data_IF_030554891922
#
_entry.id   IF_030554891922
#
_cell.length_a   1.000
_cell.length_b   1.000
_cell.length_c   1.000
_cell.angle_alpha   90.00
_cell.angle_beta   90.00
_cell.angle_gamma   90.00
#
_symmetry.space_group_name_H-M   'P 1'
#
loop_
_entity.id
_entity.type
_entity.pdbx_description
1 polymer ?
#
# COMPACT_ATOMS: atom_id res chain seq x y z
N UNK A 1 5.57 -0.98 7.86
CA UNK A 1 6.11 -0.01 6.42
C UNK A 1 6.17 -0.47 5.58
N UNK A 2 6.91 -1.88 5.35
CA UNK A 2 6.73 -2.55 4.18
C UNK A 2 5.85 -2.92 3.19
N UNK A 3 4.68 -3.10 3.66
CA UNK A 3 3.59 -3.45 3.23
C UNK A 3 3.17 -2.10 2.19
N UNK A 4 3.18 -0.90 3.12
CA UNK A 4 3.06 0.24 2.54
C UNK A 4 3.59 0.82 1.84
N UNK A 5 5.12 0.60 1.87
CA UNK A 5 6.08 0.77 0.83
C UNK A 5 5.79 0.12 -0.65
N UNK A 6 5.50 -0.72 -0.44
CA UNK A 6 5.45 -2.43 -1.43
C UNK A 6 3.88 -1.41 -2.00
N UNK A 7 2.97 -1.00 -1.27
CA UNK A 7 2.13 -0.79 -2.53
C UNK A 7 2.19 0.99 -2.72
N UNK A 8 2.86 1.97 -2.61
CA UNK A 8 3.29 2.67 -3.14
C UNK A 8 4.40 2.64 -3.90
N UNK A 9 5.04 2.12 -4.27
CA UNK A 9 6.11 0.89 -5.65
C UNK A 9 4.91 0.85 -6.63
N UNK A 10 3.90 -0.02 -6.23
CA UNK A 10 3.29 -0.56 -7.01
C UNK A 10 2.46 1.00 -7.65
N UNK A 11 1.67 1.74 -6.87
CA UNK A 11 0.90 3.09 -7.33
C UNK A 11 2.06 3.70 -8.35
N UNK A 12 3.12 3.94 -7.69
CA UNK A 12 4.07 5.12 -9.04
C UNK A 12 4.37 3.78 -9.98
N UNK A 13 4.06 2.82 -9.89
CA UNK A 13 4.66 2.09 -11.12
C UNK A 13 6.32 2.04 -11.70
N UNK A 14 7.05 2.21 -10.17
CA UNK A 14 8.65 1.60 -10.21
C UNK A 14 9.15 1.57 -8.70
N UNK A 15 10.16 0.80 -8.87
CA UNK A 15 10.68 0.80 -7.75
C UNK A 15 11.20 1.71 -7.30
N UNK A 16 11.48 2.14 -6.33
CA UNK A 16 12.56 3.47 -5.86
C UNK A 16 13.26 2.84 -4.68
N UNK A 17 14.49 3.11 -5.67
CA UNK A 17 15.91 3.04 -5.49
C UNK A 17 17.02 4.03 -5.65
N UNK A 18 16.51 5.34 -6.12
CA UNK A 18 17.70 6.73 -5.95
C UNK A 18 16.98 7.48 -5.72
N UNK A 19 17.95 8.53 -5.86
CA UNK A 19 17.32 9.86 -5.31
C UNK A 19 16.45 10.27 -6.72
N UNK A 20 16.51 9.73 -7.70
CA UNK A 20 15.43 10.59 -8.93
C UNK A 20 13.81 9.68 -8.68
N UNK A 21 14.32 8.55 -8.33
CA UNK A 21 12.97 7.89 -8.25
C UNK A 21 12.22 8.47 -6.70
N UNK A 22 12.89 9.16 -5.48
CA UNK A 22 12.23 9.51 -4.62
C UNK A 22 11.50 11.20 -5.09
N UNK A 23 12.39 11.41 -5.88
CA UNK A 23 11.80 13.27 -6.23
C UNK A 23 10.67 13.00 -7.28
N UNK A 24 10.11 11.67 -7.73
CA UNK A 24 9.58 11.36 -9.09
C UNK A 24 8.18 11.33 -7.70
N UNK A 25 8.52 10.32 -6.87
CA UNK A 25 7.18 10.65 -6.19
C UNK A 25 6.78 10.94 -5.33
N UNK A 26 8.13 11.92 -4.74
CA UNK A 26 7.35 13.43 -4.37
C UNK A 26 6.74 14.07 -5.39
N UNK A 27 6.63 14.61 -6.38
CA UNK A 27 5.99 14.68 -7.48
C UNK A 27 4.61 14.81 -7.12
N UNK A 28 4.21 12.83 -7.78
CA UNK A 28 3.49 12.44 -8.22
C UNK A 28 2.37 12.38 -7.07
N UNK A 29 2.73 12.01 -5.56
CA UNK A 29 1.97 12.04 -4.52
C UNK A 29 0.95 13.83 -4.23
N UNK A 30 2.40 14.81 -4.39
CA UNK A 30 1.80 16.00 -4.82
C UNK A 30 0.68 16.49 -5.59
N UNK A 31 0.97 15.59 -7.01
CA UNK A 31 -0.10 15.69 -7.73
C UNK A 31 -1.13 15.46 -7.60
N UNK A 32 -1.30 14.05 -6.50
CA UNK A 32 -2.13 13.13 -6.23
C UNK A 32 -3.07 13.68 -5.14
N UNK A 33 -2.40 14.21 -4.19
CA UNK A 33 -3.30 14.42 -3.03
C UNK A 33 -2.94 15.93 -2.59
N UNK A 34 -2.16 16.70 -3.41
CA UNK A 34 -1.87 18.25 -3.21
C UNK A 34 -1.44 18.26 -1.88
N UNK A 35 -0.29 17.05 -1.36
CA UNK A 35 0.55 17.03 0.04
C UNK A 35 2.22 17.03 -0.55
N UNK A 36 2.64 17.26 0.67
CA UNK A 36 4.39 18.35 0.32
C UNK A 36 4.76 17.43 1.11
N UNK A 37 5.78 16.45 0.58
CA UNK A 37 6.49 15.49 1.25
C UNK A 37 7.73 15.46 1.06
N UNK A 38 8.93 15.69 1.69
CA UNK A 38 10.10 16.21 1.00
C UNK A 38 11.20 14.71 0.70
N UNK A 39 11.73 14.67 -0.60
CA UNK A 39 12.65 13.59 -1.10
C UNK A 39 13.19 12.62 -0.18
N UNK A 40 13.88 14.05 0.85
CA UNK A 40 14.56 13.72 1.57
C UNK A 40 13.76 12.17 2.53
N UNK A 41 12.61 12.78 3.29
CA UNK A 41 12.09 11.93 3.70
C UNK A 41 11.73 10.06 3.03
N UNK A 42 11.20 10.16 2.23
CA UNK A 42 11.74 8.96 0.97
C UNK A 42 12.95 8.53 0.96
N UNK A 43 13.91 9.15 0.78
CA UNK A 43 15.16 8.79 0.65
C UNK A 43 15.88 8.02 2.04
N UNK A 44 15.06 8.40 3.12
CA UNK A 44 15.56 7.53 4.47
C UNK A 44 14.47 6.51 4.54
N UNK A 45 13.17 6.98 4.37
CA UNK A 45 12.48 5.52 4.54
C UNK A 45 12.68 4.60 3.67
N UNK A 46 13.16 4.69 2.06
CA UNK A 46 13.56 3.62 1.08
C UNK A 46 14.81 3.09 1.21
N UNK A 47 15.60 3.99 2.53
CA UNK A 47 16.77 2.96 2.94
C UNK A 47 17.75 3.46 1.64
N UNK A 48 17.79 4.72 0.94
CA UNK A 48 18.58 5.56 -0.09
C UNK A 48 19.93 6.03 0.78
N UNK A 49 19.66 6.52 1.47
CA UNK A 49 20.48 6.78 3.04
C UNK A 49 19.97 6.44 4.34
N UNK A 50 20.87 6.93 5.45
CA UNK A 50 20.19 6.68 6.30
C UNK A 50 18.77 6.13 6.89
N UNK A 51 18.28 5.07 7.24
CA UNK A 51 16.99 5.15 7.63
C UNK A 51 16.81 5.99 8.64
N UNK A 52 15.79 7.02 8.67
CA UNK A 52 14.87 7.02 9.88
C UNK A 52 13.48 6.74 10.11
N UNK A 53 12.64 6.36 11.46
CA UNK A 53 11.49 6.11 11.26
C UNK A 53 10.79 7.41 10.64
N UNK A 54 9.36 7.24 9.72
CA UNK A 54 8.89 8.13 9.34
C UNK A 54 8.42 8.57 10.69
N UNK A 55 7.81 9.78 10.50
CA UNK A 55 6.53 10.60 11.19
C UNK A 55 5.30 10.03 10.23
N UNK A 56 4.41 10.51 11.68
CA UNK A 56 2.73 9.85 11.37
C UNK A 56 2.34 10.48 10.56
N UNK A 57 2.48 11.88 10.15
CA UNK A 57 1.96 12.44 8.76
C UNK A 57 2.71 12.32 7.75
N UNK A 58 3.68 11.68 7.85
CA UNK A 58 4.33 11.18 5.88
C UNK A 58 3.37 9.79 5.64
N UNK A 59 3.46 8.59 7.11
CA UNK A 59 2.74 7.44 6.87
C UNK A 59 1.47 7.76 6.41
N UNK A 60 0.82 8.57 6.88
CA UNK A 60 -1.02 9.45 6.16
C UNK A 60 -0.86 9.45 4.94
N UNK A 61 0.43 10.63 4.56
CA UNK A 61 0.31 11.12 2.73
C UNK A 61 0.58 10.04 2.03
N UNK A 62 1.16 9.39 2.71
CA UNK A 62 1.64 7.55 1.71
C UNK A 62 0.28 6.68 1.80
N UNK A 63 0.01 6.81 2.45
CA UNK A 63 -1.75 5.76 2.49
C UNK A 63 -2.64 6.52 2.09
N UNK A 64 -3.04 8.02 1.96
CA UNK A 64 -3.94 8.67 0.97
C UNK A 64 -3.13 8.70 -0.54
N UNK A 65 -1.78 8.68 -0.67
CA UNK A 65 -1.91 8.89 -2.06
C UNK A 65 -2.06 7.10 -2.76
N UNK A 66 -1.88 6.00 -1.80
CA UNK A 66 -2.85 4.80 -2.39
C UNK A 66 -4.08 4.61 -2.14
N UNK A 67 -4.57 5.64 -1.75
CA UNK A 67 -6.31 4.94 -1.49
C UNK A 67 -7.10 4.95 -0.42
N UNK A 68 -6.16 5.23 0.79
CA UNK A 68 -6.47 5.08 1.93
C UNK A 68 -6.56 6.55 2.68
N UNK A 69 -7.62 6.40 3.71
CA UNK A 69 -7.49 7.72 4.06
C UNK A 69 -6.87 8.02 4.97
N UNK A 70 -5.95 7.38 5.72
CA UNK A 70 -4.85 7.86 6.64
C UNK A 70 -3.87 5.92 6.86
N UNK A 71 -3.01 6.57 7.41
CA UNK A 71 -1.90 5.05 7.56
C UNK A 71 -3.07 4.60 8.90
N UNK A 72 -3.66 4.50 9.60
CA UNK A 72 -4.54 3.57 10.59
C UNK A 72 -5.22 2.99 9.60
N UNK A 73 -5.88 3.76 8.64
CA UNK A 73 -7.46 3.20 7.72
C UNK A 73 -6.16 1.90 7.22
N UNK A 74 -5.35 2.37 6.01
CA UNK A 74 -3.85 1.48 5.71
C UNK A 74 -4.04 0.10 6.66
N UNK A 75 -3.43 0.40 7.97
CA UNK A 75 -3.46 -1.29 8.68
C UNK A 75 -4.30 -1.73 9.31
N UNK A 76 -5.53 -1.20 8.88
CA UNK A 76 -6.77 -1.59 9.64
C UNK A 76 -7.06 -2.96 8.63
N UNK A 77 -6.90 -2.20 7.08
CA UNK A 77 -7.48 -2.84 6.29
C UNK A 77 -6.68 -4.04 5.96
N UNK A 78 -5.29 -3.44 5.94
CA UNK A 78 -4.66 -4.61 5.96
C UNK A 78 -4.11 -6.13 6.39
N UNK A 79 -4.30 -5.34 7.98
CA UNK A 79 -4.67 -6.33 8.79
C UNK A 79 -5.00 -7.46 8.67
N UNK A 80 -6.81 -6.96 8.30
CA UNK A 80 -7.70 -7.50 8.53
C UNK A 80 -7.92 -8.72 7.21
N UNK A 81 -7.64 -8.31 5.71
CA UNK A 81 -7.10 -9.82 4.97
C UNK A 81 -5.90 -10.44 5.42
N UNK A 82 -5.11 -9.92 6.64
CA UNK A 82 -4.01 -11.19 6.22
C UNK A 82 -4.75 -11.93 8.09
N UNK A 83 -5.77 -11.65 8.62
CA UNK A 83 -5.53 -12.24 9.63
C UNK A 83 -6.94 -13.23 8.84
N UNK A 84 -7.60 -13.01 7.76
CA UNK A 84 -8.79 -14.00 7.37
C UNK A 84 -8.20 -15.39 7.54
N UNK A 85 -8.87 -16.40 7.65
CA UNK A 85 -8.04 -17.70 7.52
C UNK A 85 -8.70 -17.64 6.03
N UNK A 86 -7.66 -18.61 5.69
CA UNK A 86 -7.30 -19.43 4.74
C UNK A 86 -8.86 -19.66 3.54
N UNK A 87 -9.63 -20.54 4.23
CA UNK A 87 -11.07 -21.04 3.84
C UNK A 87 -11.71 -20.02 3.70
N UNK A 88 -12.11 -19.07 4.81
CA UNK A 88 -13.07 -17.84 4.63
C UNK A 88 -12.19 -16.92 3.29
N UNK A 89 -11.25 -16.78 3.00
CA UNK A 89 -10.68 -16.07 2.03
C UNK A 89 -11.19 -16.87 0.71
N UNK A 90 -10.96 -17.94 0.65
CA UNK A 90 -11.19 -18.87 -0.68
C UNK A 90 -12.42 -19.16 -0.59
N UNK A 91 -13.77 -19.01 0.35
CA UNK A 91 -15.34 -19.27 0.16
C UNK A 91 -15.56 -17.91 -0.24
N UNK A 92 -14.97 -17.03 -0.42
CA UNK A 92 -15.43 -15.54 -0.35
C UNK A 92 -14.93 -14.87 -2.18
N UNK A 93 -13.98 -15.95 -2.59
CA UNK A 93 -13.74 -15.48 -3.81
C UNK A 93 -14.46 -16.21 -4.70
N UNK A 94 -14.65 -17.51 -4.34
CA UNK A 94 -15.42 -18.59 -4.94
C UNK A 94 -17.09 -18.06 -4.77
N UNK A 95 -17.47 -17.29 -4.21
CA UNK A 95 -18.56 -16.95 -3.99
C UNK A 95 -18.91 -15.52 -4.75
N UNK A 96 -18.45 -14.78 -4.90
CA UNK A 96 -18.43 -14.07 -5.69
C UNK A 96 -18.22 -14.10 -7.79
N UNK A 97 -17.75 -15.30 -7.60
CA UNK A 97 -17.18 -15.59 -9.19
C UNK A 97 -18.24 -15.87 -10.11
N UNK A 98 -18.98 -17.23 -9.54
CA UNK A 98 -20.09 -17.30 -9.79
C UNK A 98 -20.24 -18.75 -8.40
N UNK A 99 -21.97 -18.25 -8.11
CA UNK A 99 -21.95 -19.72 -7.18
C UNK A 99 -21.83 -20.94 -7.43
N UNK A 100 -22.76 -20.96 -8.74
CA UNK A 100 -22.76 -22.38 -9.21
C UNK A 100 -21.61 -23.02 -9.50
N UNK A 101 -20.46 -21.82 -10.02
CA UNK A 101 -19.51 -22.82 -10.73
C UNK A 101 -18.15 -22.50 -9.43
N UNK A 102 -18.95 -21.81 -8.32
CA UNK A 102 -17.79 -22.63 -6.73
C UNK A 102 -18.74 -23.58 -6.22
N UNK A 103 -19.77 -24.26 -6.61
CA UNK A 103 -20.02 -25.05 -5.88
C UNK A 103 -19.99 -26.03 -6.71
N UNK A 104 -19.22 -26.11 -8.16
CA UNK A 104 -19.45 -26.94 -8.61
C UNK A 104 -17.42 -27.51 -8.71
N UNK A 105 -16.77 -26.87 -7.81
CA UNK A 105 -15.62 -27.06 -7.73
C UNK A 105 -14.81 -26.89 -6.49
N UNK A 106 -15.84 -26.23 -5.41
CA UNK A 106 -15.80 -26.15 -4.25
C UNK A 106 -16.28 -26.85 -3.09
N UNK A 107 -17.66 -26.60 -3.45
CA UNK A 107 -18.21 -27.14 -2.83
C UNK A 107 -18.99 -27.63 -3.14
N UNK A 108 -18.94 -26.68 -3.61
CA UNK A 108 -19.59 -26.53 -3.78
C UNK A 108 -19.23 -25.92 -3.75
#
# INVERSE_FOLDING_TARGET
IDELKNEVEKTLGRKISSRGDCELLAEDLYAKTGLIISYNTFRRLFRIIEFRKPRESTLDAMSIYIGFQSYQDFTKRFSEVDTWPMWEHLYVMLSVSNSDEILSYLIT
#
